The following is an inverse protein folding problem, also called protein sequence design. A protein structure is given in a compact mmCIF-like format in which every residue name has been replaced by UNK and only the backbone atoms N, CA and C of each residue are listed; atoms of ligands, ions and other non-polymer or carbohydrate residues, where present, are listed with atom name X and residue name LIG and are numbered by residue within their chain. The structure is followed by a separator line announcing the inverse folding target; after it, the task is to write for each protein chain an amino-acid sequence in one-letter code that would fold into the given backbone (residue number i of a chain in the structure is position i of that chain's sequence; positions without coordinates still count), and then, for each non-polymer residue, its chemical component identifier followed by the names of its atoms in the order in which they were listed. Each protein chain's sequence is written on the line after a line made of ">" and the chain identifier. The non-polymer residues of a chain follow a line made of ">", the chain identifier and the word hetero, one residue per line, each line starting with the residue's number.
data_IF_729559143679
#
_entry.id   IF_729559143679
#
_cell.length_a   1.000
_cell.length_b   1.000
_cell.length_c   1.000
_cell.angle_alpha   90.00
_cell.angle_beta   90.00
_cell.angle_gamma   90.00
#
_symmetry.space_group_name_H-M   'P 1'
#
loop_
_entity.id
_entity.type
_entity.pdbx_description
1 polymer ?
#
# COMPACT_ATOMS: atom_id res chain seq x y z
N UNK A 1 1.46 -22.94 -6.36
CA UNK A 1 0.72 -21.44 -5.85
C UNK A 1 -0.61 -21.49 -5.91
N UNK A 2 -0.96 -20.01 -5.10
CA UNK A 2 -2.39 -19.95 -4.86
C UNK A 2 -2.74 -18.87 -4.68
N UNK A 3 -3.87 -18.27 -5.48
CA UNK A 3 -4.18 -16.70 -5.61
C UNK A 3 -5.42 -16.86 -4.19
N UNK A 4 -5.37 -15.95 -3.16
CA UNK A 4 -6.45 -15.55 -2.40
C UNK A 4 -7.43 -14.35 -2.60
N UNK A 5 -8.31 -14.41 -2.51
CA UNK A 5 -9.31 -13.72 -2.90
C UNK A 5 -10.52 -13.44 -2.07
N UNK A 6 -11.32 -12.26 -2.11
CA UNK A 6 -12.68 -12.07 -1.13
C UNK A 6 -13.21 -11.61 -2.13
N UNK A 7 -14.58 -11.85 -2.34
CA UNK A 7 -15.72 -11.13 -2.89
C UNK A 7 -16.63 -10.81 -2.26
N UNK A 8 -17.06 -9.68 -2.10
CA UNK A 8 -18.02 -9.10 -1.49
C UNK A 8 -19.34 -9.23 -2.20
N UNK A 9 -20.21 -10.20 -2.22
CA UNK A 9 -20.95 -10.03 -3.19
C UNK A 9 -21.64 -9.46 -3.62
N UNK A 10 -22.68 -8.73 -2.48
CA UNK A 10 -23.48 -7.43 -2.29
C UNK A 10 -22.96 -6.22 -3.18
N UNK A 11 -21.55 -6.28 -3.49
CA UNK A 11 -21.51 -4.92 -3.81
C UNK A 11 -20.12 -4.90 -4.93
N UNK A 12 -20.54 -6.22 -5.06
CA UNK A 12 -19.13 -6.70 -6.64
C UNK A 12 -17.79 -6.15 -6.61
N UNK A 13 -17.39 -6.13 -4.96
CA UNK A 13 -16.06 -5.68 -5.00
C UNK A 13 -14.91 -7.28 -4.92
N UNK A 14 -14.08 -7.29 -5.35
CA UNK A 14 -13.01 -7.98 -5.70
C UNK A 14 -11.73 -7.82 -5.16
N UNK A 15 -11.42 -8.01 -3.77
CA UNK A 15 -9.92 -8.07 -3.26
C UNK A 15 -8.98 -9.36 -3.90
N UNK A 16 -7.92 -9.02 -4.25
CA UNK A 16 -7.01 -10.60 -4.75
C UNK A 16 -5.66 -10.27 -4.17
N UNK A 17 -4.98 -10.58 -3.38
CA UNK A 17 -3.74 -10.35 -2.81
C UNK A 17 -3.09 -10.97 -4.14
N UNK A 18 -1.88 -9.67 -4.37
CA UNK A 18 -1.07 -9.28 -5.27
C UNK A 18 0.60 -10.17 -4.89
N UNK A 19 0.85 -11.50 -4.72
CA UNK A 19 1.80 -12.39 -4.57
C UNK A 19 2.55 -12.37 -5.54
N UNK A 20 4.04 -12.26 -4.98
CA UNK A 20 4.90 -12.97 -6.27
C UNK A 20 4.60 -14.16 -7.10
N UNK A 21 3.95 -14.21 -8.46
CA UNK A 21 4.01 -15.61 -9.14
C UNK A 21 2.69 -15.45 -8.84
N UNK A 22 1.65 -15.41 -8.77
CA UNK A 22 0.52 -15.81 -8.09
C UNK A 22 -0.39 -15.60 -9.75
N UNK A 23 -1.35 -16.50 -9.98
CA UNK A 23 -2.16 -16.52 -11.41
C UNK A 23 -2.71 -14.58 -10.66
N UNK A 24 -2.87 -13.87 -12.14
CA UNK A 24 -3.04 -12.38 -12.22
C UNK A 24 -4.97 -12.34 -12.33
N UNK A 25 -5.63 -11.88 -12.71
CA UNK A 25 -6.94 -11.61 -12.93
C UNK A 25 -7.25 -12.24 -13.92
N UNK A 26 -6.55 -12.68 -15.06
CA UNK A 26 -6.47 -13.09 -16.37
C UNK A 26 -6.50 -14.62 -16.32
N UNK A 27 -5.63 -15.20 -14.93
CA UNK A 27 -6.55 -16.30 -14.87
C UNK A 27 -7.32 -16.71 -14.35
N UNK A 28 -8.00 -15.93 -13.50
CA UNK A 28 -9.38 -16.04 -12.76
C UNK A 28 -10.59 -15.96 -14.11
N UNK A 29 -9.80 -15.17 -15.16
CA UNK A 29 -11.15 -15.56 -16.70
C UNK A 29 -11.09 -16.83 -17.27
N UNK A 30 -10.01 -17.23 -16.74
CA UNK A 30 -9.77 -18.62 -17.62
C UNK A 30 -10.65 -19.75 -16.75
N UNK A 31 -11.38 -19.41 -15.74
CA UNK A 31 -12.02 -20.56 -15.03
C UNK A 31 -13.29 -20.34 -15.58
N UNK A 32 -14.01 -19.36 -15.59
CA UNK A 32 -15.20 -19.05 -16.83
C UNK A 32 -14.93 -19.94 -18.09
N UNK A 33 -13.69 -19.98 -18.70
CA UNK A 33 -13.61 -20.31 -19.91
C UNK A 33 -13.74 -21.89 -20.12
N UNK A 34 -13.21 -22.60 -18.90
CA UNK A 34 -13.29 -23.87 -18.77
C UNK A 34 -14.25 -24.03 -18.55
N UNK A 35 -15.10 -23.28 -17.42
CA UNK A 35 -16.40 -24.73 -16.80
C UNK A 35 -17.16 -23.89 -17.29
N UNK A 36 -17.75 -22.47 -17.90
CA UNK A 36 -18.70 -22.06 -18.48
C UNK A 36 -18.52 -20.31 -19.34
N UNK A 37 -18.48 -21.11 -20.70
CA UNK A 37 -18.08 -19.63 -21.32
C UNK A 37 -18.97 -18.63 -22.07
N UNK A 38 -20.13 -19.06 -21.28
CA UNK A 38 -21.09 -18.01 -20.87
C UNK A 38 -21.18 -16.85 -20.48
N UNK A 39 -20.44 -16.69 -19.37
CA UNK A 39 -20.14 -15.29 -18.38
C UNK A 39 -18.40 -15.44 -18.35
N UNK A 40 -18.18 -14.46 -18.12
CA UNK A 40 -16.94 -14.11 -17.94
C UNK A 40 -16.36 -12.12 -16.97
N UNK A 41 -15.45 -12.31 -16.41
CA UNK A 41 -14.63 -11.09 -15.20
C UNK A 41 -14.15 -10.46 -15.90
N UNK A 42 -15.17 -9.13 -15.38
CA UNK A 42 -13.88 -7.63 -15.52
C UNK A 42 -13.90 -7.63 -14.42
N UNK A 43 -12.67 -6.95 -14.12
CA UNK A 43 -12.89 -6.36 -13.17
C UNK A 43 -11.74 -5.03 -13.36
N UNK A 44 -12.50 -3.12 -12.89
CA UNK A 44 -11.71 -2.50 -12.90
C UNK A 44 -11.15 -2.40 -12.02
N UNK A 45 -9.79 -1.65 -11.80
CA UNK A 45 -8.69 -1.79 -10.67
C UNK A 45 -9.94 -0.22 -9.94
N UNK A 46 -9.69 -0.19 -8.75
CA UNK A 46 -9.98 0.81 -7.88
C UNK A 46 -9.31 2.15 -7.85
N UNK A 47 -9.34 2.99 -8.32
CA UNK A 47 -8.12 4.26 -8.68
C UNK A 47 -7.81 4.98 -7.37
N UNK A 48 -6.41 5.15 -6.86
CA UNK A 48 -5.92 5.34 -5.72
C UNK A 48 -6.04 7.44 -6.05
N UNK A 49 -6.18 7.46 -7.05
CA UNK A 49 -6.18 8.91 -7.80
C UNK A 49 -7.61 9.79 -6.07
N UNK A 50 -8.57 9.00 -6.58
CA UNK A 50 -9.36 9.78 -5.71
C UNK A 50 -9.26 9.67 -4.16
N UNK A 51 -8.85 8.79 -3.86
CA UNK A 51 -8.00 9.14 -2.32
C UNK A 51 -6.80 10.13 -2.20
N UNK A 52 -6.31 10.20 -3.12
CA UNK A 52 -5.31 11.37 -2.87
C UNK A 52 -5.86 12.49 -3.11
N UNK A 53 -7.20 12.65 -4.11
CA UNK A 53 -7.80 14.00 -4.32
C UNK A 53 -8.60 14.45 -3.11
N UNK A 54 -9.21 13.32 -2.37
CA UNK A 54 -9.65 14.08 -0.91
C UNK A 54 -8.67 14.04 -0.28
N UNK A 55 -7.85 13.79 0.16
CA UNK A 55 -6.66 14.25 1.15
C UNK A 55 -5.88 16.11 0.71
N UNK A 56 -6.02 16.15 -1.01
CA UNK A 56 -5.54 17.10 -1.35
C UNK A 56 -6.65 18.45 -1.56
N UNK A 57 -7.81 18.22 -1.55
CA UNK A 57 -8.77 18.97 -1.81
C UNK A 57 -9.62 19.06 0.28
N UNK A 58 -9.76 18.35 0.46
CA UNK A 58 -10.06 18.55 1.84
C UNK A 58 -9.46 20.09 2.41
N UNK A 59 -10.56 20.97 3.15
CA UNK A 59 -10.17 22.39 3.81
C UNK A 59 -9.52 21.71 5.47
N UNK A 60 -9.97 20.24 5.61
CA UNK A 60 -9.59 19.76 7.29
C UNK A 60 -8.57 18.88 6.88
N UNK A 61 -7.81 19.01 6.35
CA UNK A 61 -6.73 17.93 6.28
C UNK A 61 -5.73 17.91 7.08
N UNK A 62 -5.47 16.83 7.91
CA UNK A 62 -4.49 16.65 9.03
C UNK A 62 -3.50 15.70 8.33
N UNK A 63 -2.34 15.62 8.73
CA UNK A 63 -1.16 15.17 8.23
C UNK A 63 -0.52 14.29 9.62
N UNK A 64 0.08 13.12 9.59
CA UNK A 64 0.51 12.50 11.23
C UNK A 64 1.82 11.85 10.70
N UNK A 65 2.11 11.64 9.42
CA UNK A 65 3.55 10.83 9.00
C UNK A 65 3.44 10.68 7.43
N UNK A 66 4.92 11.21 7.11
CA UNK A 66 5.38 10.84 5.55
C UNK A 66 6.45 9.97 6.07
N UNK A 67 5.90 9.01 4.87
CA UNK A 67 6.99 7.76 4.63
C UNK A 67 7.54 8.12 2.93
N UNK A 68 8.89 7.93 2.70
CA UNK A 68 9.60 8.35 1.58
C UNK A 68 10.63 7.04 1.24
N UNK A 69 10.54 6.48 0.26
CA UNK A 69 11.36 4.97 0.16
C UNK A 69 12.34 5.94 -1.45
N UNK A 70 13.61 5.69 -1.21
CA UNK A 70 14.29 6.08 -2.25
C UNK A 70 15.15 4.62 -3.09
N UNK A 71 15.32 4.61 -4.10
CA UNK A 71 15.91 3.38 -4.41
C UNK A 71 16.71 3.44 -4.61
N UNK A 72 17.97 2.57 -4.65
CA UNK A 72 18.82 2.38 -4.84
C UNK A 72 19.98 3.98 -4.39
N UNK A 73 19.89 3.89 -3.63
CA UNK A 73 20.48 5.42 -2.72
C UNK A 73 21.96 5.68 -3.49
N UNK A 74 22.34 7.06 -3.87
CA UNK A 74 23.74 7.13 -3.71
C UNK A 74 24.78 7.42 -2.49
N UNK A 75 25.82 7.20 -2.57
CA UNK A 75 26.67 7.56 -1.75
C UNK A 75 26.84 8.98 -0.72
N UNK A 76 26.12 9.90 -1.62
CA UNK A 76 26.33 11.05 -1.18
C UNK A 76 25.00 11.29 -0.07
N UNK A 77 23.28 10.52 -0.79
CA UNK A 77 22.65 10.67 0.27
C UNK A 77 22.70 9.52 1.58
N UNK A 78 23.39 8.54 1.24
CA UNK A 78 24.04 7.69 2.47
C UNK A 78 24.99 8.36 3.61
N UNK A 79 25.78 9.37 2.59
CA UNK A 79 26.50 9.98 3.81
C UNK A 79 26.07 10.98 5.05
N UNK A 80 25.27 11.86 4.23
CA UNK A 80 24.28 13.13 4.83
C UNK A 80 23.46 11.97 5.85
N UNK A 81 22.80 11.19 5.70
CA UNK A 81 21.45 10.18 6.19
C UNK A 81 22.33 9.66 7.72
N UNK A 82 23.72 9.52 7.60
CA UNK A 82 24.41 8.24 8.13
C UNK A 82 25.29 8.97 8.85
N UNK A 83 25.71 10.30 8.31
CA UNK A 83 26.82 11.01 9.40
C UNK A 83 28.42 10.42 8.73
N UNK A 84 28.37 9.68 8.17
CA UNK A 84 29.69 8.74 8.22
C UNK A 84 30.18 9.32 6.37
N UNK A 85 31.57 9.72 7.00
CA UNK A 85 32.15 10.11 6.30
C UNK A 85 33.56 9.13 5.48
N UNK A 86 33.73 7.91 6.36
CA UNK A 86 34.44 6.66 5.77
C UNK A 86 33.86 6.33 4.52
N UNK A 87 34.96 7.01 3.58
CA UNK A 87 34.45 6.20 2.00
C UNK A 87 34.44 4.86 1.98
N UNK A 88 35.01 3.91 2.87
CA UNK A 88 34.96 2.43 2.12
C UNK A 88 33.90 1.69 3.01
N UNK A 89 33.41 2.69 4.06
CA UNK A 89 32.25 2.29 4.68
C UNK A 89 31.01 2.73 3.96
N UNK A 90 30.81 3.48 3.38
CA UNK A 90 30.02 4.14 2.49
C UNK A 90 29.89 3.45 1.18
N UNK A 91 30.84 2.74 0.71
CA UNK A 91 31.23 2.12 -0.51
C UNK A 91 30.44 0.83 -0.75
N UNK A 92 30.80 -0.06 0.83
CA UNK A 92 30.44 -0.95 1.05
C UNK A 92 28.65 -1.27 1.52
N UNK A 93 28.39 -0.32 1.77
CA UNK A 93 26.73 -0.24 2.29
C UNK A 93 26.41 0.03 0.87
N UNK A 94 26.73 1.26 0.17
CA UNK A 94 26.11 1.69 -1.42
C UNK A 94 25.62 0.31 -2.44
N UNK A 95 26.92 -0.24 -2.09
CA UNK A 95 26.88 -1.68 -2.96
C UNK A 95 25.55 -2.86 -2.83
N UNK A 96 25.32 -2.58 -1.28
CA UNK A 96 24.38 -3.74 -1.00
C UNK A 96 23.38 -3.25 -0.79
N UNK A 97 23.05 -2.15 -0.55
CA UNK A 97 21.69 -0.73 -0.61
C UNK A 97 20.68 -1.47 -1.33
N UNK A 98 19.63 -1.64 -1.57
CA UNK A 98 18.45 -1.93 -2.42
C UNK A 98 17.75 -0.74 -2.53
N UNK A 99 17.06 -0.29 -0.74
CA UNK A 99 16.69 1.28 -0.70
C UNK A 99 16.93 1.75 0.69
N UNK A 100 16.50 3.36 0.75
CA UNK A 100 16.56 3.51 1.80
C UNK A 100 14.89 4.28 2.52
N UNK A 101 14.54 4.26 3.89
CA UNK A 101 13.31 4.28 3.69
C UNK A 101 13.34 5.48 5.52
N UNK A 102 12.99 7.03 4.85
CA UNK A 102 12.59 7.87 5.58
C UNK A 102 11.63 8.09 6.11
N UNK A 103 11.65 7.87 7.56
CA UNK A 103 9.95 8.21 8.25
C UNK A 103 9.72 9.72 8.87
N UNK A 104 8.61 10.52 8.72
CA UNK A 104 8.49 11.88 9.40
C UNK A 104 7.70 11.87 10.33
N UNK A 105 8.13 12.02 11.61
CA UNK A 105 6.71 11.74 12.26
C UNK A 105 6.84 12.96 13.55
N UNK A 106 5.40 13.40 13.76
CA UNK A 106 5.20 14.45 15.05
C UNK A 106 6.21 14.13 16.53
N UNK A 107 6.74 15.12 17.19
CA UNK A 107 7.46 14.81 18.60
C UNK A 107 6.91 14.14 19.33
N UNK A 108 5.05 14.08 19.39
CA UNK A 108 4.27 13.53 20.66
C UNK A 108 3.46 13.78 20.27
N UNK A 109 2.50 12.32 20.19
CA UNK A 109 0.63 12.42 19.97
C UNK A 109 0.29 13.54 19.74
N UNK A 110 0.81 13.90 18.70
CA UNK A 110 0.33 15.31 17.74
C UNK A 110 0.62 14.89 16.11
N UNK A 111 -0.13 15.84 15.17
CA UNK A 111 -0.23 15.72 13.74
C UNK A 111 1.43 16.84 13.27
N UNK A 112 1.52 15.95 11.96
CA UNK A 112 2.62 17.19 11.38
C UNK A 112 2.55 18.64 11.01
N UNK A 113 0.98 18.71 10.82
CA UNK A 113 0.57 20.01 10.07
C UNK A 113 -1.05 19.10 9.87
N UNK A 114 -2.03 20.36 9.88
CA UNK A 114 -3.52 20.77 10.20
C UNK A 114 -3.57 21.97 9.11
N UNK A 115 -2.53 22.38 8.48
CA UNK A 115 -2.74 23.16 7.64
C UNK A 115 -3.06 22.54 5.80
N UNK A 116 -4.04 23.08 5.37
CA UNK A 116 -4.32 22.39 4.46
C UNK A 116 -3.52 22.62 3.08
N UNK A 117 -3.15 23.69 3.14
CA UNK A 117 -2.40 24.61 2.42
C UNK A 117 -0.82 24.32 2.17
N UNK A 118 -0.58 24.03 3.35
CA UNK A 118 0.81 22.90 3.89
C UNK A 118 0.77 21.62 3.18
N UNK A 119 -0.47 20.61 3.20
CA UNK A 119 -0.31 19.90 3.14
C UNK A 119 -0.63 19.61 1.36
N UNK A 120 -1.29 20.25 0.49
CA UNK A 120 -1.34 20.75 -1.21
C UNK A 120 -0.01 20.83 -1.28
N UNK A 121 1.11 21.54 -0.93
CA UNK A 121 2.45 21.95 -1.31
C UNK A 121 3.09 20.61 -1.05
N UNK A 122 3.25 19.84 -0.07
CA UNK A 122 3.89 18.27 0.24
C UNK A 122 3.18 17.45 -0.81
N UNK A 123 1.83 17.24 -1.06
CA UNK A 123 1.79 16.65 -2.17
C UNK A 123 2.22 17.03 -3.30
N UNK A 124 2.28 18.13 -3.58
CA UNK A 124 2.47 18.71 -5.07
C UNK A 124 4.49 18.63 -5.43
N UNK A 125 5.25 18.75 -3.62
CA UNK A 125 6.64 18.81 -4.04
C UNK A 125 7.33 17.52 -4.24
N UNK A 126 6.26 16.69 -3.58
CA UNK A 126 6.35 15.07 -3.96
C UNK A 126 6.42 14.30 -4.80
N UNK A 127 4.91 15.52 -5.58
CA UNK A 127 4.43 14.50 -7.13
C UNK A 127 5.87 14.98 -8.06
N UNK A 128 6.39 16.50 -7.96
CA UNK A 128 7.20 16.84 -8.99
C UNK A 128 8.61 16.02 -8.68
N UNK A 129 9.13 15.42 -7.76
CA UNK A 129 9.99 14.82 -7.45
C UNK A 129 9.59 13.35 -7.77
N UNK A 130 9.06 12.45 -8.50
CA UNK A 130 8.33 11.26 -8.78
C UNK A 130 9.46 10.30 -8.88
N UNK A 131 10.74 10.71 -10.17
CA UNK A 131 11.70 9.72 -10.58
C UNK A 131 12.82 9.75 -9.55
N UNK A 132 12.81 10.28 -8.20
CA UNK A 132 13.57 10.28 -7.12
C UNK A 132 13.38 9.43 -5.86
N UNK A 133 12.10 8.92 -6.31
CA UNK A 133 11.15 7.61 -4.44
C UNK A 133 10.60 7.04 -5.69
N UNK A 134 10.65 6.13 -5.03
CA UNK A 134 9.83 4.75 -5.32
C UNK A 134 8.72 4.53 -4.61
N UNK A 135 8.77 5.30 -3.21
CA UNK A 135 7.34 5.40 -2.56
C UNK A 135 7.58 6.56 -2.03
N UNK A 136 6.45 7.27 -2.05
CA UNK A 136 5.74 8.30 -1.04
C UNK A 136 4.67 7.91 -0.20
N UNK A 137 4.00 7.66 0.76
CA UNK A 137 3.26 7.78 1.73
C UNK A 137 3.19 8.99 2.55
N UNK A 138 1.74 9.07 2.23
CA UNK A 138 1.01 10.19 3.44
C UNK A 138 0.62 10.04 4.39
N UNK A 139 0.54 9.73 5.19
CA UNK A 139 -0.39 8.69 6.18
C UNK A 139 -1.22 10.44 7.11
N UNK A 140 -2.76 10.62 6.72
CA UNK A 140 -3.39 11.64 7.02
C UNK A 140 -4.86 11.14 7.37
N UNK A 141 -5.68 12.31 7.87
CA UNK A 141 -7.08 11.83 8.02
C UNK A 141 -7.93 13.38 7.73
N UNK A 142 -9.28 13.25 6.93
CA UNK A 142 -9.99 14.25 6.89
C UNK A 142 -11.09 14.19 7.50
N UNK A 143 -12.40 15.16 7.56
CA UNK A 143 -13.11 15.58 8.51
C UNK A 143 -13.94 14.08 8.49
N UNK A 144 -14.21 13.81 7.54
CA UNK A 144 -15.05 12.76 6.42
C UNK A 144 -14.87 11.31 6.69
N UNK A 145 -13.15 11.15 6.65
CA UNK A 145 -13.08 9.41 7.35
C UNK A 145 -12.83 9.17 8.76
N UNK A 146 -12.26 10.04 9.59
CA UNK A 146 -12.27 10.33 11.06
C UNK A 146 -11.35 9.14 11.53
N UNK A 147 -10.52 8.03 10.61
CA UNK A 147 -9.82 7.39 10.78
C UNK A 147 -8.44 8.15 10.18
N UNK A 148 -7.01 7.65 10.51
CA UNK A 148 -5.96 8.05 10.00
C UNK A 148 -5.97 6.39 8.33
N UNK A 149 -5.98 7.24 7.50
CA UNK A 149 -5.23 6.41 5.93
C UNK A 149 -3.75 6.49 5.86
N UNK A 150 -3.21 5.28 4.80
CA UNK A 150 -2.23 5.86 4.16
C UNK A 150 -2.36 6.02 2.71
N UNK A 151 -1.80 7.07 2.23
CA UNK A 151 -2.38 8.23 0.72
C UNK A 151 -0.62 7.71 -0.39
N UNK A 152 -0.74 6.66 -0.69
CA UNK A 152 0.24 6.26 -1.51
C UNK A 152 0.63 6.81 -2.76
N UNK A 153 1.42 8.31 -3.11
CA UNK A 153 1.23 9.39 -3.99
C UNK A 153 1.37 8.94 -5.50
N UNK A 154 2.14 7.25 -5.32
CA UNK A 154 2.65 6.50 -6.80
C UNK A 154 1.95 5.11 -7.60
N UNK A 155 1.32 5.14 -5.94
CA UNK A 155 0.73 3.75 -6.66
C UNK A 155 -0.73 4.27 -7.70
N UNK A 156 -1.56 3.92 -8.35
CA UNK A 156 -2.30 3.70 -9.45
C UNK A 156 -3.26 3.66 -8.97
N UNK A 157 -3.52 2.64 -8.15
CA UNK A 157 -4.85 1.38 -7.74
C UNK A 157 -4.92 1.10 -6.82
N UNK A 158 -6.06 1.33 -5.67
CA UNK A 158 -6.27 0.95 -4.14
C UNK A 158 -5.25 -0.35 -3.60
N UNK A 159 -4.46 -0.26 -3.21
CA UNK A 159 -3.83 -1.34 -2.34
C UNK A 159 -3.29 -0.92 -0.86
N UNK A 160 -3.46 -2.16 -0.28
CA UNK A 160 -2.83 -2.38 1.23
C UNK A 160 -1.92 -3.76 1.42
N UNK A 161 -0.95 -3.62 2.35
CA UNK A 161 -0.20 -4.05 2.80
C UNK A 161 -0.51 -5.47 3.82
N UNK A 162 -0.52 -6.76 3.11
CA UNK A 162 -1.55 -8.01 4.31
C UNK A 162 -0.26 -8.68 4.79
N UNK A 163 0.30 -8.44 5.82
CA UNK A 163 1.15 -9.37 6.27
C UNK A 163 1.09 -10.86 6.49
N UNK A 164 1.89 -11.79 5.76
CA UNK A 164 1.82 -13.00 5.91
C UNK A 164 3.20 -14.02 5.90
N UNK A 165 3.02 -14.27 7.61
CA UNK A 165 4.29 -14.91 8.08
C UNK A 165 4.01 -16.64 7.45
N UNK A 166 4.65 -16.56 5.81
CA UNK A 166 5.02 -17.78 6.12
C UNK A 166 5.64 -19.09 6.39
N UNK A 167 6.95 -18.85 6.89
CA UNK A 167 8.10 -20.19 7.30
C UNK A 167 8.04 -19.29 9.14
N UNK A 168 9.05 -20.06 9.41
CA UNK A 168 9.60 -19.95 10.54
C UNK A 168 10.88 -20.49 10.72
N UNK A 169 11.50 -19.80 11.63
CA UNK A 169 12.83 -20.92 11.97
C UNK A 169 13.02 -21.96 12.89
N UNK A 170 13.24 -22.74 12.23
CA UNK A 170 13.01 -24.58 13.25
C UNK A 170 14.98 -25.17 13.28
N UNK A 171 15.85 -24.75 14.30
CA UNK A 171 16.84 -25.21 14.40
C UNK A 171 17.79 -24.58 13.26
N UNK A 172 17.75 -23.24 13.37
CA UNK A 172 18.52 -22.50 11.95
C UNK A 172 18.26 -22.85 10.73
N UNK A 173 16.85 -23.45 10.25
CA UNK A 173 16.60 -23.69 8.87
C UNK A 173 15.13 -23.27 8.84
N UNK A 174 15.07 -22.39 7.94
CA UNK A 174 13.71 -21.74 7.40
C UNK A 174 12.88 -23.11 7.02
N UNK A 175 11.62 -23.11 7.60
CA UNK A 175 10.44 -23.90 7.61
C UNK A 175 9.32 -23.33 7.32
N UNK A 176 8.70 -24.07 6.23
CA UNK A 176 7.46 -23.89 5.97
C UNK A 176 5.92 -23.53 7.14
N UNK A 177 5.75 -22.93 6.84
CA UNK A 177 3.82 -23.42 8.25
C UNK A 177 3.63 -24.20 7.37
N UNK A 178 2.47 -24.87 8.03
CA UNK A 178 1.28 -25.63 7.62
C UNK A 178 0.23 -25.36 6.91
N UNK A 179 0.09 -25.52 5.45
CA UNK A 179 -1.09 -24.56 4.35
C UNK A 179 -2.01 -23.94 5.26
N UNK A 180 -2.64 -25.11 5.73
CA UNK A 180 -3.87 -24.78 7.11
C UNK A 180 -3.72 -23.64 7.44
N UNK A 181 -2.58 -23.37 8.00
CA UNK A 181 -2.24 -21.71 9.10
C UNK A 181 -2.27 -20.94 7.69
N UNK A 182 -1.23 -21.25 6.70
CA UNK A 182 -1.13 -20.38 5.67
C UNK A 182 -2.43 -19.38 5.00
N UNK A 183 -3.15 -19.90 4.83
CA UNK A 183 -4.35 -20.33 4.09
C UNK A 183 -5.73 -19.43 5.12
N UNK A 184 -5.28 -19.64 6.47
CA UNK A 184 -6.31 -19.17 7.59
C UNK A 184 -5.87 -17.37 7.92
N UNK A 185 -4.58 -16.90 7.84
CA UNK A 185 -3.95 -16.14 8.02
C UNK A 185 -4.04 -15.32 6.63
N UNK A 186 -4.04 -15.88 5.45
CA UNK A 186 -4.99 -15.08 4.45
C UNK A 186 -5.75 -14.61 4.57
N UNK A 187 -6.71 -16.03 5.01
CA UNK A 187 -8.52 -15.55 4.97
C UNK A 187 -8.26 -14.21 6.21
N UNK A 188 -8.11 -14.50 7.49
CA UNK A 188 -8.23 -13.54 7.96
C UNK A 188 -7.63 -12.54 7.66
N UNK A 189 -6.58 -11.95 7.32
CA UNK A 189 -5.81 -11.02 7.58
C UNK A 189 -6.42 -10.10 5.92
N UNK A 190 -7.33 -10.84 4.83
CA UNK A 190 -7.53 -10.18 4.22
C UNK A 190 -8.98 -9.56 4.53
N UNK A 191 -9.82 -10.54 5.21
CA UNK A 191 -11.13 -10.06 5.54
C UNK A 191 -11.11 -8.53 6.30
N UNK A 192 -10.19 -8.94 7.42
CA UNK A 192 -10.26 -7.43 8.52
C UNK A 192 -9.75 -6.81 7.55
N UNK A 193 -8.74 -6.09 6.93
CA UNK A 193 -8.03 -5.00 5.94
C UNK A 193 -9.65 -4.95 4.94
N UNK A 194 -10.03 -5.93 4.62
CA UNK A 194 -11.06 -5.73 3.71
C UNK A 194 -12.09 -4.91 4.55
N UNK A 195 -12.65 -5.48 5.49
CA UNK A 195 -14.04 -4.58 6.54
C UNK A 195 -13.74 -3.34 6.81
N UNK A 196 -11.78 -2.90 7.40
CA UNK A 196 -11.85 -1.89 7.58
C UNK A 196 -11.57 -1.10 6.47
N UNK A 197 -11.61 -0.99 5.20
CA UNK A 197 -11.40 -0.26 4.16
C UNK A 197 -13.02 -0.48 3.53
N UNK A 198 -13.81 -0.93 3.94
CA UNK A 198 -14.98 -1.56 3.47
C UNK A 198 -15.72 -0.21 2.73
N UNK A 199 -15.98 0.77 4.03
CA UNK A 199 -16.57 2.08 3.82
C UNK A 199 -15.83 3.03 2.60
N UNK A 200 -14.44 3.25 2.50
CA UNK A 200 -13.56 4.20 1.90
C UNK A 200 -13.59 3.49 0.02
N UNK A 201 -13.36 1.89 -0.13
CA UNK A 201 -13.72 0.92 -1.08
C UNK A 201 -15.03 1.51 -1.77
N UNK A 202 -16.03 1.15 -0.77
CA UNK A 202 -17.43 1.47 -1.98
C UNK A 202 -17.98 3.16 -1.96
N UNK A 203 -17.37 3.76 -1.35
CA UNK A 203 -17.25 5.76 -1.89
C UNK A 203 -17.05 5.67 -3.04
N UNK A 204 -15.83 5.12 -3.58
CA UNK A 204 -14.79 5.45 -4.85
C UNK A 204 -15.66 4.31 -5.64
N UNK A 205 -16.04 3.26 -5.54
CA UNK A 205 -16.53 1.96 -6.09
C UNK A 205 -18.00 2.51 -6.53
N UNK A 206 -18.48 3.72 -6.53
CA UNK A 206 -19.91 3.68 -6.70
C UNK A 206 -20.32 3.21 -7.40
N UNK A 207 -21.33 1.88 -6.37
CA UNK A 207 -22.82 1.23 -6.85
C UNK A 207 -23.34 1.66 -5.90
N UNK A 208 -24.29 2.73 -5.98
CA UNK A 208 -25.36 3.43 -4.71
C UNK A 208 -26.04 1.93 -5.19
N UNK A 209 -26.25 1.13 -3.72
CA UNK A 209 -27.55 0.99 -3.31
C UNK A 209 -28.75 1.97 -3.72
N UNK A 210 -29.42 2.16 -5.00
CA UNK A 210 -30.78 3.07 -4.78
C UNK A 210 -31.13 1.79 -3.71
N UNK A 211 -31.64 2.09 -2.43
CA UNK A 211 -32.98 1.83 -1.91
C UNK A 211 -33.09 0.52 -1.34
#
# INVERSE_FOLDING_TARGET
>A
MFTYCILGYKHGVLSIANSKGAPKETSLNRLFQLYNNHYYLNADPVPNSDLIKELYESDSSILNRICVEIPTPDATVLEQALKMTDSELIDAVSKNTQSVIFEVKPQYRSDLTKDPDLVKRLIDAFRKSKDSFSKVILHGKTEHRGKQVGYDLFEEYFKYPIEITEYHQEYNRKVEYPKEKIQADYRGNMMDIYNEFKNIILAFCDRAPTE
#
